data_IF_541366342496
#
_entry.id   IF_541366342496
#
_cell.length_a   1.000
_cell.length_b   1.000
_cell.length_c   1.000
_cell.angle_alpha   90.00
_cell.angle_beta   90.00
_cell.angle_gamma   90.00
#
_symmetry.space_group_name_H-M   'P 1'
#
loop_
_entity.id
_entity.type
_entity.pdbx_description
1 polymer ?
#
# COMPACT_ATOMS: atom_id res chain seq x y z
N UNK A 1 -2.16 -21.41 4.69
CA UNK A 1 -2.26 -20.31 5.65
C UNK A 1 -1.42 -19.53 5.48
N UNK A 2 -0.18 -19.92 6.42
CA UNK A 2 1.56 -20.00 6.89
C UNK A 2 2.34 -19.14 5.46
N UNK A 3 1.82 -19.77 4.67
CA UNK A 3 2.14 -19.38 3.03
C UNK A 3 1.84 -17.94 2.47
N UNK A 4 0.37 -17.72 2.67
CA UNK A 4 -0.42 -17.16 2.04
C UNK A 4 0.08 -15.97 2.81
N UNK A 5 -0.16 -15.90 4.53
CA UNK A 5 0.15 -14.74 5.33
C UNK A 5 1.87 -13.80 4.92
N UNK A 6 2.96 -15.22 4.79
CA UNK A 6 4.01 -15.02 4.80
C UNK A 6 4.30 -14.12 3.52
N UNK A 7 3.27 -14.74 2.16
CA UNK A 7 3.58 -13.84 1.14
C UNK A 7 2.74 -12.34 1.00
N UNK A 8 1.87 -12.42 1.44
CA UNK A 8 1.35 -10.79 2.15
C UNK A 8 2.28 -10.10 3.13
N UNK A 9 3.18 -10.48 3.93
CA UNK A 9 3.92 -9.70 5.16
C UNK A 9 4.83 -9.71 3.86
N UNK A 10 5.34 -10.50 3.00
CA UNK A 10 6.30 -9.85 2.40
C UNK A 10 6.78 -8.70 1.24
N UNK A 11 5.35 -8.02 1.46
CA UNK A 11 5.43 -7.34 0.27
C UNK A 11 5.78 -6.10 1.53
N UNK A 12 6.22 -5.78 2.62
CA UNK A 12 7.11 -5.00 3.40
C UNK A 12 8.44 -5.26 3.62
N UNK A 13 8.85 -6.27 2.99
CA UNK A 13 10.46 -6.46 2.98
C UNK A 13 10.73 -5.70 1.13
N UNK A 14 9.78 -5.91 0.37
CA UNK A 14 9.74 -5.64 -1.02
C UNK A 14 9.36 -3.25 -0.91
N UNK A 15 8.56 -3.81 -0.05
CA UNK A 15 8.68 -1.73 -0.09
C UNK A 15 10.04 -1.21 0.98
N UNK A 16 10.71 -2.11 1.83
CA UNK A 16 11.15 -1.65 2.13
C UNK A 16 12.91 -1.69 1.39
N UNK A 17 12.87 -2.31 0.26
CA UNK A 17 13.81 -2.38 -0.50
C UNK A 17 13.89 -1.34 -1.33
N UNK A 18 12.80 -1.01 -2.24
CA UNK A 18 12.72 -0.11 -2.91
C UNK A 18 12.54 1.62 -2.49
N UNK A 19 12.01 1.65 -0.64
CA UNK A 19 12.35 2.44 -0.18
C UNK A 19 14.10 3.37 0.12
N UNK A 20 15.00 2.05 0.22
CA UNK A 20 16.33 2.03 0.11
C UNK A 20 16.47 2.78 -0.93
N UNK A 21 16.56 2.06 -2.19
CA UNK A 21 16.95 2.56 -3.60
C UNK A 21 16.12 4.17 -3.70
N UNK A 22 14.82 4.69 -3.67
CA UNK A 22 14.58 5.80 -3.57
C UNK A 22 15.86 6.92 -2.51
N UNK A 23 15.85 6.50 -1.05
CA UNK A 23 16.68 7.37 -0.61
C UNK A 23 18.25 6.96 -0.77
N UNK A 24 18.52 6.50 -2.13
CA UNK A 24 20.43 6.58 -2.48
C UNK A 24 20.94 7.46 -1.83
N UNK A 25 20.13 9.06 -2.09
CA UNK A 25 21.24 10.17 -1.56
C UNK A 25 21.64 10.93 -0.15
N UNK A 26 20.70 9.80 1.05
CA UNK A 26 20.20 10.27 2.01
C UNK A 26 21.49 9.40 3.05
N UNK A 27 21.91 9.74 4.51
CA UNK A 27 23.20 9.08 5.24
C UNK A 27 22.31 8.26 5.95
N UNK A 28 22.67 6.53 5.86
CA UNK A 28 22.51 5.66 6.33
C UNK A 28 21.49 5.51 7.44
N UNK A 29 22.43 7.02 8.49
CA UNK A 29 21.44 6.67 9.79
C UNK A 29 20.36 7.04 10.07
N UNK A 30 19.51 8.11 8.55
CA UNK A 30 18.41 8.71 8.93
C UNK A 30 17.80 8.06 7.58
N UNK A 31 18.30 6.96 6.78
CA UNK A 31 17.48 5.80 6.27
C UNK A 31 17.18 4.70 7.13
N UNK A 32 17.71 4.55 8.50
CA UNK A 32 17.24 3.58 9.57
C UNK A 32 16.19 3.72 10.35
N UNK A 33 15.96 5.14 10.61
CA UNK A 33 14.81 5.30 11.42
C UNK A 33 14.17 6.13 10.39
N UNK A 34 13.98 5.90 9.18
CA UNK A 34 12.44 6.26 7.86
C UNK A 34 12.77 5.22 7.29
N UNK A 35 13.21 4.18 7.86
CA UNK A 35 12.90 2.93 7.29
C UNK A 35 11.92 2.08 8.67
N UNK A 36 11.81 2.52 10.04
CA UNK A 36 11.22 2.27 10.80
C UNK A 36 9.78 2.32 10.93
N UNK A 37 9.18 3.60 10.25
CA UNK A 37 7.64 3.74 10.09
C UNK A 37 7.15 3.47 9.21
N UNK A 38 7.48 2.72 7.72
CA UNK A 38 6.90 2.13 6.43
C UNK A 38 5.59 1.85 6.99
N UNK A 39 5.13 2.11 6.52
CA UNK A 39 3.55 1.68 5.90
C UNK A 39 2.73 2.10 4.90
N UNK A 40 1.96 1.10 3.85
CA UNK A 40 1.53 1.08 2.93
C UNK A 40 0.69 2.29 2.50
N UNK A 41 0.38 3.57 3.22
CA UNK A 41 -0.06 5.29 3.49
C UNK A 41 1.29 5.86 3.34
N UNK A 42 2.30 5.66 3.86
CA UNK A 42 3.50 7.01 4.00
C UNK A 42 4.89 5.88 2.84
N UNK A 43 4.16 4.96 2.50
CA UNK A 43 5.19 4.50 1.34
C UNK A 43 4.55 5.17 0.06
N UNK A 44 3.28 4.74 -0.19
CA UNK A 44 2.56 5.49 -1.41
C UNK A 44 2.51 6.86 -1.06
N UNK A 45 2.64 7.87 -0.22
CA UNK A 45 2.67 9.34 -0.46
C UNK A 45 4.18 9.56 -0.80
N UNK A 46 5.01 8.74 -0.10
CA UNK A 46 6.86 9.25 -0.25
C UNK A 46 7.07 8.89 -1.77
N UNK A 47 6.02 7.92 -2.77
CA UNK A 47 6.20 7.20 -4.05
C UNK A 47 6.11 8.36 -5.08
N UNK A 48 4.50 8.90 -4.44
CA UNK A 48 4.08 9.92 -5.30
C UNK A 48 4.87 11.31 -5.26
N UNK A 49 5.32 11.64 -4.07
CA UNK A 49 6.43 12.82 -4.20
C UNK A 49 7.77 12.59 -3.76
N UNK A 50 8.22 11.94 -4.57
CA UNK A 50 9.36 11.32 -4.58
C UNK A 50 10.67 12.29 -5.13
N UNK A 51 10.28 13.40 -6.02
CA UNK A 51 11.09 14.55 -5.83
C UNK A 51 11.40 15.43 -4.57
N UNK A 52 10.20 15.05 -4.09
CA UNK A 52 10.65 16.46 -2.91
C UNK A 52 10.98 15.03 -1.27
N UNK A 53 11.47 14.00 -1.73
CA UNK A 53 11.69 13.19 -0.65
C UNK A 53 13.14 13.19 0.29
N UNK A 54 12.59 14.29 0.82
CA UNK A 54 14.24 14.89 1.88
C UNK A 54 13.57 14.21 3.51
N UNK A 55 14.86 14.35 3.73
CA UNK A 55 14.78 13.56 5.17
C UNK A 55 13.52 14.30 6.00
N UNK A 56 13.49 15.40 6.12
CA UNK A 56 12.17 16.23 7.09
C UNK A 56 11.05 15.94 6.54
N UNK A 57 10.96 15.91 4.98
CA UNK A 57 9.37 15.60 4.56
C UNK A 57 8.89 14.21 4.68
N UNK A 58 9.77 13.14 5.18
CA UNK A 58 9.55 12.04 5.39
C UNK A 58 9.25 11.81 6.68
N UNK A 59 10.44 12.43 8.07
CA UNK A 59 10.19 12.88 9.07
C UNK A 59 8.56 13.12 9.66
N UNK A 60 8.14 13.87 8.80
CA UNK A 60 7.12 14.42 8.89
C UNK A 60 5.57 13.88 8.50
N UNK A 61 5.84 13.19 7.40
CA UNK A 61 5.01 12.10 7.36
C UNK A 61 4.76 10.84 8.21
N UNK A 62 6.03 10.26 8.92
CA UNK A 62 6.11 9.41 10.07
C UNK A 62 4.96 10.30 11.15
N UNK A 63 5.98 11.04 11.39
CA UNK A 63 5.30 12.08 12.70
C UNK A 63 3.95 12.08 12.46
N UNK A 64 2.99 12.36 11.53
CA UNK A 64 1.85 12.98 11.03
C UNK A 64 0.76 11.22 11.35
N UNK A 65 1.50 10.56 11.10
CA UNK A 65 0.56 8.94 11.18
C UNK A 65 0.91 8.41 12.07
N UNK A 66 1.95 8.76 13.21
CA UNK A 66 1.91 8.57 14.47
C UNK A 66 0.89 8.87 14.99
N UNK A 67 0.95 10.23 15.20
CA UNK A 67 0.24 11.24 15.88
C UNK A 67 -1.78 10.58 15.52
N UNK A 68 -1.45 10.61 13.95
CA UNK A 68 -2.83 10.10 13.57
C UNK A 68 -3.51 9.04 14.47
N UNK A 69 -2.55 7.59 14.48
CA UNK A 69 -2.60 6.68 15.33
C UNK A 69 -2.70 6.63 16.83
N UNK A 70 -1.73 7.57 17.46
CA UNK A 70 -1.97 7.73 19.59
C UNK A 70 -3.78 8.58 19.40
N UNK A 71 -3.75 9.60 18.55
CA UNK A 71 -5.07 10.08 18.95
C UNK A 71 -6.01 9.39 17.97
N UNK A 72 -5.91 7.97 16.98
CA UNK A 72 -7.21 7.50 16.50
C UNK A 72 -7.48 6.71 18.10
N UNK A 73 -6.09 6.00 18.68
CA UNK A 73 -6.41 4.92 19.38
C UNK A 73 -7.14 5.41 21.02
N UNK A 74 -6.53 6.62 21.47
CA UNK A 74 -7.16 7.27 22.38
C UNK A 74 -8.33 7.87 21.75
N UNK A 75 -9.14 8.13 20.63
CA UNK A 75 -10.55 8.28 20.89
C UNK A 75 -11.48 7.00 20.74
N UNK A 76 -10.25 6.08 20.45
CA UNK A 76 -11.47 4.89 19.83
C UNK A 76 -11.33 4.22 21.36
N UNK A 77 -10.69 3.89 22.54
CA UNK A 77 -10.32 3.74 23.45
C UNK A 77 -11.34 4.36 24.34
N UNK A 78 -11.83 6.01 24.16
CA UNK A 78 -13.05 6.82 24.64
C UNK A 78 -14.48 6.39 24.30
N UNK A 79 -14.49 5.89 23.01
CA UNK A 79 -15.65 6.09 22.56
C UNK A 79 -15.90 4.55 21.74
N UNK A 80 -15.06 3.70 22.29
CA UNK A 80 -15.37 1.78 21.86
C UNK A 80 -16.48 1.52 22.50
N UNK A 81 -16.97 1.77 23.59
CA UNK A 81 -18.44 1.30 24.02
C UNK A 81 -19.50 2.07 22.99
N UNK A 82 -19.67 3.00 22.21
CA UNK A 82 -20.32 3.64 21.29
C UNK A 82 -20.38 3.18 20.16
N UNK A 83 -18.59 3.11 19.68
CA UNK A 83 -18.68 2.76 18.02
C UNK A 83 -19.35 0.56 17.67
N UNK A 84 -20.06 0.87 17.22
CA UNK A 84 -20.83 -0.89 16.57
C UNK A 84 -19.47 -1.22 16.31
N UNK A 85 -19.38 -2.87 15.86
CA UNK A 85 -19.03 -3.97 15.71
C UNK A 85 -18.26 -3.82 13.87
N UNK A 86 -18.89 -2.49 13.08
CA UNK A 86 -18.61 -2.23 11.62
C UNK A 86 -17.35 -1.97 11.11
N UNK A 87 -16.48 -1.86 12.20
CA UNK A 87 -14.77 -1.50 11.88
C UNK A 87 -14.16 -2.32 10.86
N UNK A 88 -14.55 -3.00 10.19
CA UNK A 88 -14.69 -3.89 9.06
C UNK A 88 -14.69 -3.02 7.56
N UNK A 89 -15.33 -2.24 8.00
CA UNK A 89 -16.12 -1.09 6.35
C UNK A 89 -14.73 -0.46 6.20
N UNK A 90 -14.02 0.28 7.62
CA UNK A 90 -13.04 0.90 7.84
C UNK A 90 -11.69 1.29 6.84
N UNK A 91 -11.41 -0.37 6.77
CA UNK A 91 -10.32 -1.02 6.16
C UNK A 91 -10.56 -1.07 4.60
N UNK A 92 -11.90 -1.44 4.43
CA UNK A 92 -12.49 -1.58 2.46
C UNK A 92 -12.27 0.08 2.06
N UNK A 93 -12.36 1.28 3.18
CA UNK A 93 -12.78 2.45 2.71
C UNK A 93 -11.58 3.14 2.60
N UNK A 94 -10.37 2.82 3.77
CA UNK A 94 -9.05 3.00 3.51
C UNK A 94 -8.21 2.66 1.92
N UNK A 95 -8.71 1.75 1.80
CA UNK A 95 -7.94 0.39 0.47
C UNK A 95 -8.25 1.66 -0.74
N UNK A 96 -10.09 1.84 -0.99
CA UNK A 96 -10.51 2.95 -2.16
C UNK A 96 -9.81 3.99 -1.84
N UNK A 97 -9.69 4.81 -0.93
CA UNK A 97 -8.66 5.86 -0.60
C UNK A 97 -7.51 6.09 -1.10
N UNK A 98 -6.77 4.86 -1.03
CA UNK A 98 -5.34 4.74 -1.47
C UNK A 98 -5.55 4.57 -2.93
N UNK A 99 -6.43 4.32 -3.64
CA UNK A 99 -6.35 3.69 -4.86
C UNK A 99 -6.86 4.82 -5.21
N UNK A 100 -7.92 6.15 -5.53
CA UNK A 100 -8.23 7.09 -5.69
C UNK A 100 -7.16 7.86 -6.16
N UNK A 101 -6.42 8.80 -5.79
CA UNK A 101 -5.18 9.19 -6.00
C UNK A 101 -4.72 8.77 -7.43
N UNK A 102 -4.00 7.26 -7.39
CA UNK A 102 -3.52 6.47 -8.63
C UNK A 102 -4.40 6.72 -9.54
N UNK A 103 -5.85 6.78 -9.59
CA UNK A 103 -6.51 6.22 -10.40
C UNK A 103 -6.54 7.51 -11.21
N UNK A 104 -6.90 8.75 -10.41
CA UNK A 104 -6.79 9.89 -10.55
C UNK A 104 -5.66 10.12 -11.57
N UNK A 105 -4.15 10.13 -11.30
CA UNK A 105 -3.25 10.35 -12.08
C UNK A 105 -3.15 9.63 -13.23
N UNK A 106 -3.54 8.20 -13.35
CA UNK A 106 -4.12 7.64 -14.52
C UNK A 106 -5.37 6.45 -14.52
N UNK A 107 -6.09 6.86 -15.01
CA UNK A 107 -7.38 5.80 -15.49
C UNK A 107 -6.88 4.55 -15.94
N UNK A 108 -6.15 4.20 -16.60
CA UNK A 108 -5.25 2.92 -16.35
C UNK A 108 -5.60 1.85 -15.61
N UNK A 109 -4.84 2.72 -13.85
CA UNK A 109 -4.61 1.77 -13.15
C UNK A 109 -5.83 1.35 -12.39
N UNK A 110 -6.49 2.31 -12.44
CA UNK A 110 -8.24 2.21 -12.17
C UNK A 110 -8.78 0.64 -13.17
N UNK A 111 -8.58 0.51 -14.61
CA UNK A 111 -9.19 -0.48 -15.26
C UNK A 111 -8.02 -1.68 -14.72
N UNK A 112 -7.25 -1.83 -14.20
CA UNK A 112 -5.91 -2.51 -14.25
C UNK A 112 -6.58 -3.09 -12.64
N UNK A 113 -7.18 -2.59 -11.19
CA UNK A 113 -7.63 -2.98 -10.67
C UNK A 113 -8.82 -3.60 -10.57
N UNK A 114 -9.95 -3.18 -11.10
CA UNK A 114 -11.03 -3.98 -12.07
C UNK A 114 -10.68 -5.29 -12.30
N UNK A 115 -9.33 -5.37 -13.03
CA UNK A 115 -9.42 -6.80 -13.69
C UNK A 115 -8.63 -7.53 -12.69
N UNK A 116 -7.77 -7.17 -11.87
CA UNK A 116 -7.28 -7.85 -10.69
C UNK A 116 -8.29 -8.22 -9.38
N UNK A 117 -9.28 -7.19 -9.81
CA UNK A 117 -10.23 -7.85 -8.84
C UNK A 117 -11.32 -9.15 -9.60
N UNK A 118 -11.43 -8.95 -10.50
CA UNK A 118 -12.14 -10.07 -11.30
C UNK A 118 -11.41 -11.30 -11.32
N UNK A 119 -10.40 -11.40 -11.28
CA UNK A 119 -9.71 -12.36 -11.29
C UNK A 119 -9.12 -12.92 -9.87
N UNK A 120 -9.22 -11.66 -8.66
CA UNK A 120 -9.10 -12.86 -7.74
C UNK A 120 -10.46 -13.07 -7.32
N UNK A 121 -11.81 -12.77 -7.58
CA UNK A 121 -13.30 -13.16 -7.29
C UNK A 121 -13.27 -14.71 -8.15
N UNK A 122 -12.46 -14.82 -9.39
CA UNK A 122 -13.02 -15.91 -10.08
C UNK A 122 -11.74 -16.96 -9.75
N UNK A 123 -10.77 -16.66 -8.85
CA UNK A 123 -9.81 -17.53 -8.32
C UNK A 123 -10.07 -17.92 -7.07
N UNK A 124 -11.05 -16.60 -6.27
CA UNK A 124 -11.77 -17.90 -5.07
C UNK A 124 -12.51 -18.76 -5.10
N UNK A 125 -13.12 -19.18 -6.18
CA UNK A 125 -13.92 -19.93 -6.63
C UNK A 125 -13.04 -21.49 -6.48
N UNK A 126 -12.16 -21.66 -7.18
CA UNK A 126 -11.30 -23.14 -7.40
C UNK A 126 -10.23 -22.78 -6.07
N UNK A 127 -9.65 -21.92 -5.44
CA UNK A 127 -8.79 -22.16 -4.72
C UNK A 127 -9.03 -21.49 -3.09
N UNK A 128 -7.96 -21.42 -2.42
CA UNK A 128 -8.19 -20.70 -0.81
C UNK A 128 -8.14 -19.77 -0.77
N UNK A 129 -8.86 -18.82 -0.23
CA UNK A 129 -8.56 -16.97 -0.39
C UNK A 129 -7.07 -16.49 -0.35
N UNK A 130 -6.42 -16.97 -0.04
CA UNK A 130 -4.90 -16.40 0.44
C UNK A 130 -4.08 -17.19 -1.06
N UNK A 131 -4.28 -18.17 -1.85
CA UNK A 131 -3.65 -18.27 -3.24
C UNK A 131 -4.55 -17.63 -4.11
N UNK A 132 -5.84 -17.25 -3.88
CA UNK A 132 -6.41 -16.57 -4.98
C UNK A 132 -5.93 -14.81 -4.64
N UNK A 133 -5.66 -14.60 -3.71
CA UNK A 133 -4.81 -13.23 -3.26
C UNK A 133 -3.58 -13.29 -4.49
N UNK A 134 -2.45 -14.02 -4.03
CA UNK A 134 -1.31 -13.99 -4.88
C UNK A 134 -1.23 -14.18 -6.20
N UNK A 135 -2.30 -14.92 -6.47
CA UNK A 135 -2.49 -15.13 -8.11
C UNK A 135 -2.60 -13.88 -8.72
N UNK A 136 -3.84 -13.64 -8.01
CA UNK A 136 -4.48 -12.33 -8.64
C UNK A 136 -3.62 -10.62 -8.65
N UNK A 137 -2.36 -11.00 -7.40
CA UNK A 137 -1.56 -10.12 -7.55
C UNK A 137 -0.29 -10.22 -8.61
N UNK A 138 -0.35 -10.93 -8.74
CA UNK A 138 0.99 -11.80 -9.60
C UNK A 138 0.47 -11.41 -11.17
N UNK A 139 -0.56 -11.41 -11.32
CA UNK A 139 -1.42 -11.93 -12.95
C UNK A 139 -1.76 -10.43 -13.08
N UNK A 140 -1.88 -9.65 -11.69
CA UNK A 140 -2.15 -8.49 -11.98
C UNK A 140 -1.23 -7.28 -12.73
N UNK A 141 0.00 -7.77 -11.40
CA UNK A 141 1.69 -6.62 -11.66
C UNK A 141 1.59 -7.08 -13.51
N UNK A 142 1.34 -8.11 -13.95
CA UNK A 142 2.16 -8.94 -15.15
C UNK A 142 1.26 -8.33 -16.39
N UNK A 143 -0.04 -7.98 -16.37
CA UNK A 143 -0.69 -7.12 -17.03
C UNK A 143 -0.72 -6.03 -17.08
N UNK A 144 -0.74 -5.24 -15.93
CA UNK A 144 0.23 -3.94 -15.92
C UNK A 144 1.64 -3.70 -16.52
N UNK A 145 2.24 -4.80 -16.44
CA UNK A 145 3.59 -4.63 -17.09
C UNK A 145 3.37 -4.54 -18.97
N UNK A 146 2.88 -5.85 -18.84
CA UNK A 146 2.44 -5.17 -20.74
C UNK A 146 1.63 -4.23 -21.06
N UNK A 147 0.68 -3.94 -20.00
CA UNK A 147 -0.22 -2.42 -20.94
C UNK A 147 0.91 -1.04 -20.94
N UNK A 148 1.45 -1.27 -19.44
CA UNK A 148 2.11 0.25 -19.44
C UNK A 148 3.70 0.43 -20.23
N UNK A 149 3.85 -0.71 -20.69
CA UNK A 149 4.98 -0.44 -20.80
C UNK A 149 5.54 -0.51 -22.04
N UNK A 150 3.87 -0.67 -23.03
CA UNK A 150 3.77 -0.70 -24.67
C UNK A 150 3.94 0.90 -24.62
N UNK A 151 3.66 2.00 -24.23
CA UNK A 151 2.95 3.29 -24.38
C UNK A 151 4.22 4.48 -24.15
N UNK A 152 5.76 3.49 -23.53
CA UNK A 152 6.43 4.57 -23.25
C UNK A 152 7.57 4.65 -24.55
N UNK A 153 6.88 3.72 -25.27
CA UNK A 153 7.76 3.80 -27.16
C UNK A 153 6.99 4.41 -28.05
N UNK A 154 6.10 5.48 -28.16
CA UNK A 154 5.39 5.98 -28.69
C UNK A 154 5.84 7.85 -28.05
#
# INVERSE_FOLDING_TARGET
MILATFILIFRHFIMGLSLINMLKSIPTRWKSVLSMGITDETFTLTFFHKEKATPPFIGGIMLSAYCSWVIGTLLGCLLGDLIPQSMSIALYAMFIGLLIPSVRENWRIGLISIISMLLCYLFSFFLSSGWSIVLATILGSLAELLFLRGDQHE
#
